data_IF_401172533081
#
_entry.id   IF_401172533081
#
_cell.length_a   1.000
_cell.length_b   1.000
_cell.length_c   1.000
_cell.angle_alpha   90.00
_cell.angle_beta   90.00
_cell.angle_gamma   90.00
#
_symmetry.space_group_name_H-M   'P 1'
#
loop_
_entity.id
_entity.type
_entity.pdbx_description
1 polymer ?
#
# COMPACT_ATOMS: atom_id res chain seq x y z
N UNK A 1 10.16 -4.70 18.30
CA UNK A 1 9.35 -5.43 18.00
C UNK A 1 9.03 -4.11 16.37
N UNK A 2 8.54 -4.71 15.17
CA UNK A 2 7.98 -3.86 14.24
C UNK A 2 7.12 -3.00 14.37
N UNK A 3 7.21 -2.00 13.44
CA UNK A 3 5.98 -0.64 13.16
C UNK A 3 6.10 -0.43 11.87
N UNK A 4 4.73 -0.62 11.97
CA UNK A 4 4.25 0.19 10.35
C UNK A 4 3.31 1.45 10.34
N UNK A 5 4.04 2.56 9.58
CA UNK A 5 2.75 4.09 9.83
C UNK A 5 2.85 3.77 8.69
N UNK A 6 1.61 4.41 8.31
CA UNK A 6 0.42 4.16 6.68
C UNK A 6 0.35 5.98 6.23
N UNK A 7 0.94 6.44 5.06
CA UNK A 7 0.75 7.77 4.93
C UNK A 7 -0.14 7.60 3.35
N UNK A 8 -1.33 8.40 3.58
CA UNK A 8 -2.14 8.46 2.34
C UNK A 8 -1.84 9.88 1.44
N UNK A 9 -2.02 9.15 0.06
CA UNK A 9 -1.35 10.63 -0.74
C UNK A 9 -2.04 10.80 -1.81
N UNK A 10 -2.62 12.18 -2.13
CA UNK A 10 -2.98 11.75 -4.03
C UNK A 10 -1.94 12.67 -4.34
N UNK A 11 -1.33 12.20 -5.19
CA UNK A 11 -0.52 12.36 -6.33
C UNK A 11 -0.91 13.23 -7.37
N UNK A 12 -0.62 14.38 -8.33
CA UNK A 12 -0.98 14.88 -9.04
C UNK A 12 0.09 14.97 -10.24
N UNK A 13 -0.13 14.12 -11.49
CA UNK A 13 0.28 13.81 -12.37
C UNK A 13 0.77 15.28 -13.31
N UNK A 14 2.25 15.72 -13.27
CA UNK A 14 2.44 16.72 -14.12
C UNK A 14 2.07 16.78 -15.42
N UNK A 15 1.59 16.03 -16.24
CA UNK A 15 0.95 15.36 -17.39
C UNK A 15 0.24 14.80 -17.09
N UNK A 16 -0.99 14.76 -17.64
CA UNK A 16 -1.75 13.46 -17.57
C UNK A 16 -1.06 12.55 -18.61
N UNK A 17 -1.75 11.25 -17.49
CA UNK A 17 -1.34 10.00 -18.14
C UNK A 17 -2.64 9.08 -18.71
N UNK A 18 -2.25 9.14 -19.95
CA UNK A 18 -2.88 8.42 -21.34
C UNK A 18 -3.41 7.16 -21.18
N UNK A 19 -4.41 6.30 -20.98
CA UNK A 19 -4.09 5.02 -20.84
C UNK A 19 -5.35 4.64 -21.71
N UNK A 20 -5.42 3.15 -22.36
CA UNK A 20 -6.98 2.71 -23.07
C UNK A 20 -7.90 2.82 -22.15
N UNK A 21 -7.87 3.08 -21.04
CA UNK A 21 -9.03 3.12 -20.24
C UNK A 21 -9.63 4.40 -20.12
N UNK A 22 -8.70 5.71 -20.36
CA UNK A 22 -8.95 6.74 -19.89
C UNK A 22 -7.78 7.88 -19.33
N UNK A 23 -8.08 8.92 -18.90
CA UNK A 23 -6.68 9.58 -18.76
C UNK A 23 -6.47 10.24 -17.08
N UNK A 24 -5.45 9.55 -16.51
CA UNK A 24 -5.03 9.67 -15.02
C UNK A 24 -4.66 11.36 -14.72
N UNK A 25 -5.50 12.07 -14.16
CA UNK A 25 -4.98 13.33 -13.72
C UNK A 25 -4.28 13.24 -12.33
N UNK A 26 -4.79 11.96 -11.21
CA UNK A 26 -4.23 11.82 -10.09
C UNK A 26 -3.78 10.16 -9.78
N UNK A 27 -2.87 10.22 -8.64
CA UNK A 27 -2.32 8.53 -8.55
C UNK A 27 -2.43 8.83 -6.88
N UNK A 28 -3.79 8.34 -6.26
CA UNK A 28 -3.93 7.47 -4.70
C UNK A 28 -2.78 6.38 -4.24
N UNK A 29 -2.09 6.85 -3.66
CA UNK A 29 -0.68 6.04 -2.99
C UNK A 29 -0.99 5.84 -1.74
N UNK A 30 -0.64 4.74 -0.67
CA UNK A 30 -0.03 4.08 0.64
C UNK A 30 1.13 4.48 0.74
N UNK A 31 2.20 5.32 1.65
CA UNK A 31 3.23 4.96 1.88
C UNK A 31 3.49 4.43 3.00
N UNK A 32 4.31 3.05 3.32
CA UNK A 32 4.15 2.38 4.40
C UNK A 32 5.57 2.60 4.92
N UNK A 33 5.49 3.06 5.94
CA UNK A 33 6.96 3.58 7.00
C UNK A 33 7.49 1.85 7.75
N UNK A 34 8.12 1.19 7.61
CA UNK A 34 8.61 0.30 8.77
C UNK A 34 9.63 0.59 9.38
N UNK A 35 9.76 0.31 11.03
CA UNK A 35 10.51 0.43 11.64
C UNK A 35 10.38 -0.79 12.80
N UNK A 36 11.71 -0.87 13.36
CA UNK A 36 12.02 -1.88 14.39
C UNK A 36 12.81 -1.82 15.46
N UNK A 37 12.67 -2.30 16.58
CA UNK A 37 13.34 -1.61 17.94
C UNK A 37 14.35 -2.15 18.11
N UNK A 38 14.74 -3.27 17.32
CA UNK A 38 16.21 -3.49 16.97
C UNK A 38 17.24 -3.56 16.48
N UNK A 39 16.63 -2.49 15.30
CA UNK A 39 17.24 -1.99 14.02
C UNK A 39 16.97 -0.49 14.52
N UNK A 40 17.32 0.09 15.24
CA UNK A 40 16.96 1.98 15.56
C UNK A 40 18.01 2.58 14.58
N UNK A 41 16.77 3.36 13.67
CA UNK A 41 17.55 4.38 12.57
C UNK A 41 17.37 3.83 11.10
N UNK A 42 17.12 2.52 11.27
CA UNK A 42 16.79 1.94 9.76
C UNK A 42 15.50 1.59 9.68
N UNK A 43 15.05 2.30 8.57
CA UNK A 43 13.66 1.95 8.48
C UNK A 43 13.49 1.67 6.63
N UNK A 44 12.31 0.89 6.44
CA UNK A 44 12.10 0.00 5.12
C UNK A 44 10.76 0.90 4.68
N UNK A 45 10.97 1.93 3.45
CA UNK A 45 9.76 2.52 2.56
C UNK A 45 9.02 1.53 1.76
N UNK A 46 7.99 1.25 1.96
CA UNK A 46 7.08 0.50 0.10
C UNK A 46 5.90 1.38 0.28
N UNK A 47 5.36 1.40 -1.10
CA UNK A 47 4.21 2.12 -1.54
C UNK A 47 3.38 0.60 -2.12
N UNK A 48 2.17 1.04 -1.65
CA UNK A 48 0.79 0.09 -2.46
C UNK A 48 -0.23 1.23 -2.39
N UNK A 49 -0.45 0.70 -4.09
CA UNK A 49 -1.14 1.49 -4.69
C UNK A 49 -1.88 0.99 -5.90
N UNK A 50 -3.52 1.31 -5.58
CA UNK A 50 -4.13 0.59 -6.77
C UNK A 50 -4.31 1.00 -7.85
N UNK A 51 -4.67 0.93 -9.48
CA UNK A 51 -4.55 1.38 -10.55
C UNK A 51 -6.77 1.50 -10.59
N UNK A 52 -7.50 2.60 -10.63
CA UNK A 52 -9.21 2.46 -10.66
C UNK A 52 -9.29 2.14 -12.49
N UNK A 53 -10.26 1.19 -12.30
CA UNK A 53 -10.57 0.41 -13.46
C UNK A 53 -9.61 -0.55 -14.12
N UNK A 54 -8.06 -1.00 -13.10
CA UNK A 54 -7.18 -1.71 -13.84
C UNK A 54 -6.93 -2.86 -12.51
N UNK A 55 -6.44 -2.23 -11.61
CA UNK A 55 -6.31 -3.42 -10.33
C UNK A 55 -7.76 -3.71 -9.69
N UNK A 56 -7.01 -5.31 -9.73
CA UNK A 56 -8.32 -6.45 -9.19
C UNK A 56 -8.54 -6.31 -8.02
N UNK A 57 -7.48 -5.57 -7.14
CA UNK A 57 -7.95 -5.09 -5.97
C UNK A 57 -8.14 -3.69 -5.75
N UNK A 58 -8.70 -2.71 -6.69
CA UNK A 58 -9.26 -1.58 -6.65
C UNK A 58 -10.65 -1.48 -5.96
N UNK A 59 -11.11 -2.09 -4.42
CA UNK A 59 -11.95 -2.04 -3.95
C UNK A 59 -12.49 -1.15 -2.47
N UNK A 60 -13.78 -1.21 -2.69
CA UNK A 60 -13.89 -0.20 -1.44
C UNK A 60 -13.20 -0.15 -0.03
N UNK A 61 -13.02 -2.18 0.27
CA UNK A 61 -12.67 -1.97 1.65
C UNK A 61 -10.75 -2.41 1.18
N UNK A 62 -10.21 -1.34 0.40
CA UNK A 62 -8.75 -1.90 0.17
C UNK A 62 -8.00 -1.22 1.62
N UNK A 63 -8.48 0.15 1.29
CA UNK A 63 -7.85 0.70 2.68
C UNK A 63 -7.92 0.34 4.10
N UNK A 64 -8.86 -1.20 4.26
CA UNK A 64 -9.30 -1.25 5.80
C UNK A 64 -8.23 -2.66 5.52
N UNK A 65 -8.82 -2.90 4.55
CA UNK A 65 -7.58 -4.50 4.33
C UNK A 65 -6.11 -4.02 4.68
N UNK A 66 -5.79 -2.84 4.21
CA UNK A 66 -4.17 -2.78 3.97
C UNK A 66 -3.85 -2.64 5.24
N UNK A 67 -5.10 -1.95 6.34
CA UNK A 67 -4.49 -1.53 8.23
C UNK A 67 -4.63 -2.76 8.37
N UNK A 68 -5.29 -3.50 8.30
CA UNK A 68 -5.73 -4.97 9.32
C UNK A 68 -3.95 -6.10 8.79
N UNK A 69 -3.51 -5.88 7.26
CA UNK A 69 -2.35 -6.84 7.27
C UNK A 69 -1.66 -5.88 7.76
N UNK A 70 -0.95 -4.64 7.86
CA UNK A 70 -0.33 -4.14 8.00
C UNK A 70 -0.24 -4.57 10.26
N UNK A 71 -1.05 -4.35 11.05
CA UNK A 71 -1.68 -4.51 12.20
C UNK A 71 -1.24 -6.54 12.39
N UNK A 72 -0.96 -7.48 11.52
CA UNK A 72 -1.03 -8.70 11.63
C UNK A 72 0.67 -8.78 11.36
N UNK A 73 1.09 -8.10 10.44
CA UNK A 73 2.49 -7.88 10.37
C UNK A 73 3.53 -7.54 11.52
N UNK A 74 2.82 -6.36 12.33
CA UNK A 74 3.60 -6.21 13.40
C UNK A 74 3.19 -7.08 14.72
N UNK A 75 2.27 -7.86 14.67
CA UNK A 75 2.11 -8.65 15.71
C UNK A 75 2.51 -10.10 15.29
N UNK A 76 2.53 -10.69 13.88
CA UNK A 76 3.45 -11.83 13.58
C UNK A 76 4.99 -11.49 13.37
N UNK A 77 5.31 -10.38 13.07
CA UNK A 77 6.59 -10.96 12.56
C UNK A 77 6.92 -10.97 10.87
N UNK A 78 5.83 -11.35 10.26
CA UNK A 78 5.49 -12.05 9.18
C UNK A 78 4.54 -11.51 8.20
N UNK A 79 4.52 -11.89 6.60
CA UNK A 79 3.44 -11.49 6.03
C UNK A 79 2.33 -12.92 5.80
N UNK A 80 1.07 -12.36 5.79
CA UNK A 80 0.05 -13.06 5.53
C UNK A 80 -0.19 -13.44 4.37
N UNK A 81 0.55 -14.06 3.65
CA UNK A 81 0.93 -14.53 2.03
C UNK A 81 -0.79 -14.95 1.63
N UNK A 82 -1.19 -15.85 2.70
CA UNK A 82 -2.61 -16.22 2.03
C UNK A 82 -3.55 -15.56 2.32
N UNK A 83 -3.45 -14.36 3.08
CA UNK A 83 -5.23 -13.61 3.15
C UNK A 83 -4.30 -12.43 1.85
N UNK A 84 -3.52 -11.86 1.33
CA UNK A 84 -3.02 -11.08 0.75
C UNK A 84 -3.07 -11.68 -1.11
N UNK A 85 -3.51 -12.46 -1.31
CA UNK A 85 -3.47 -13.71 -2.61
C UNK A 85 -4.56 -12.57 -3.37
N UNK A 86 -5.61 -12.14 -2.74
CA UNK A 86 -6.55 -11.37 -3.36
C UNK A 86 -6.23 -9.35 -3.65
N UNK A 87 -5.52 -9.18 -3.02
CA UNK A 87 -4.37 -7.73 -2.91
C UNK A 87 -3.18 -7.79 -3.68
N UNK A 88 -2.64 -8.01 -5.21
CA UNK A 88 -1.60 -7.97 -5.58
C UNK A 88 -0.73 -6.28 -5.55
N UNK A 89 -1.36 -5.45 -4.39
CA UNK A 89 -0.46 -4.17 -4.73
C UNK A 89 -0.71 -4.23 -3.11
N UNK A 90 -0.75 -5.33 -2.05
CA UNK A 90 -0.10 -5.66 -1.05
C UNK A 90 0.91 -6.96 -0.43
N UNK A 91 1.41 -6.43 -1.13
CA UNK A 91 2.85 -7.52 -1.19
C UNK A 91 4.29 -7.85 -0.67
#
# INVERSE_FOLDING_TARGET
MYKIDILERTLHFKQPAGTSRGVYTTRHSYYLTLTSDELPGVEGVGECATLPDLSCDAKPEYAVTLRQVCQMVEQMGRIPYDMIRAYPSIT
#
